data_IF_055570788103
#
_entry.id   IF_055570788103
#
_cell.length_a   1.000
_cell.length_b   1.000
_cell.length_c   1.000
_cell.angle_alpha   90.00
_cell.angle_beta   90.00
_cell.angle_gamma   90.00
#
_symmetry.space_group_name_H-M   'P 1'
#
loop_
_entity.id
_entity.type
_entity.pdbx_description
1 polymer ?
#
# COMPACT_ATOMS: atom_id res chain seq x y z
N UNK A 1 -10.71 -17.63 2.84
CA UNK A 1 -11.11 -16.39 3.57
C UNK A 1 -10.74 -15.05 2.95
N UNK A 2 -12.12 -14.61 2.35
CA UNK A 2 -12.15 -13.04 1.67
C UNK A 2 -11.70 -12.02 2.58
N UNK A 3 -10.90 -11.52 1.41
CA UNK A 3 -9.70 -10.59 1.77
C UNK A 3 -11.18 -9.29 2.22
N UNK A 4 -11.04 -8.52 3.64
CA UNK A 4 -11.90 -8.00 4.10
C UNK A 4 -11.77 -6.06 3.60
N UNK A 5 -10.18 -5.85 3.40
CA UNK A 5 -9.41 -4.69 3.18
C UNK A 5 -9.24 -4.71 1.66
N UNK A 6 -9.71 -4.43 0.72
CA UNK A 6 -9.20 -4.58 -0.81
C UNK A 6 -8.93 -3.12 -1.22
N UNK A 7 -7.91 -3.13 -1.46
CA UNK A 7 -7.00 -1.79 -2.27
C UNK A 7 -7.51 -1.90 -3.46
N UNK A 8 -8.24 -0.88 -4.11
CA UNK A 8 -8.90 -0.74 -4.95
C UNK A 8 -8.04 1.36 -5.17
N UNK A 9 -7.25 1.13 -5.73
CA UNK A 9 -6.14 2.76 -6.63
C UNK A 9 -6.65 3.35 -7.76
N UNK A 10 -7.29 4.56 -7.43
CA UNK A 10 -7.67 5.26 -9.09
C UNK A 10 -6.55 5.13 -9.74
N UNK A 11 -6.44 5.86 -10.83
CA UNK A 11 -5.82 6.28 -11.68
C UNK A 11 -4.67 7.31 -11.06
N UNK A 12 -5.40 8.40 -10.49
CA UNK A 12 -4.65 8.99 -10.02
C UNK A 12 -3.88 8.87 -8.48
N UNK A 13 -4.73 8.23 -7.61
CA UNK A 13 -4.29 7.70 -6.99
C UNK A 13 -2.95 7.04 -6.35
N UNK A 14 -3.12 6.34 -7.85
CA UNK A 14 -1.57 5.27 -8.49
C UNK A 14 -0.58 6.02 -9.08
N UNK A 15 -0.81 6.53 -9.52
CA UNK A 15 0.24 7.91 -10.05
C UNK A 15 0.85 8.74 -9.28
N UNK A 16 0.64 9.40 -8.29
CA UNK A 16 0.54 9.85 -6.78
C UNK A 16 1.26 9.03 -5.92
N UNK A 17 1.34 7.48 -5.64
CA UNK A 17 1.68 6.65 -4.94
C UNK A 17 3.28 6.63 -5.70
N UNK A 18 3.51 5.83 -6.73
CA UNK A 18 4.61 6.03 -7.93
C UNK A 18 4.96 6.84 -7.92
N UNK A 19 4.66 8.57 -7.97
CA UNK A 19 6.16 9.60 -7.51
C UNK A 19 5.98 9.62 -5.78
N UNK A 20 5.29 9.29 -5.33
CA UNK A 20 5.79 9.32 -3.95
C UNK A 20 6.48 8.49 -3.47
N UNK A 21 6.86 7.59 -4.18
CA UNK A 21 7.86 6.68 -3.82
C UNK A 21 9.25 6.84 -5.18
N UNK A 22 9.15 7.62 -5.66
CA UNK A 22 10.90 8.05 -6.42
C UNK A 22 10.98 10.03 -6.19
N UNK A 23 10.46 10.39 -5.56
CA UNK A 23 10.79 11.72 -5.15
C UNK A 23 12.24 11.78 -3.98
N UNK A 24 11.89 10.82 -3.47
CA UNK A 24 13.32 10.84 -2.01
C UNK A 24 13.46 11.68 -1.12
N UNK A 25 12.28 12.59 -0.64
CA UNK A 25 11.67 13.61 0.21
C UNK A 25 10.99 12.62 1.59
N UNK A 26 10.63 11.58 1.34
CA UNK A 26 9.97 11.47 2.33
C UNK A 26 10.61 10.29 3.05
N UNK A 27 10.23 10.14 4.54
CA UNK A 27 10.70 9.18 5.27
C UNK A 27 10.52 7.82 4.52
N UNK A 28 11.64 6.84 4.97
CA UNK A 28 11.21 5.40 4.50
C UNK A 28 10.18 4.48 4.81
N UNK A 29 9.72 4.92 6.02
CA UNK A 29 8.80 4.13 6.69
C UNK A 29 7.09 4.33 5.77
N UNK A 30 6.97 5.93 5.12
CA UNK A 30 6.17 6.42 4.14
C UNK A 30 6.41 5.78 3.10
N UNK A 31 7.62 5.62 2.38
CA UNK A 31 7.71 4.74 0.85
C UNK A 31 7.34 3.73 1.15
N UNK A 32 7.54 2.80 2.23
CA UNK A 32 7.39 1.76 2.56
C UNK A 32 5.74 1.37 2.46
N UNK A 33 4.60 2.06 2.97
CA UNK A 33 3.42 2.24 3.20
C UNK A 33 2.84 2.39 1.75
N UNK A 34 3.09 3.15 0.96
CA UNK A 34 3.30 3.94 -0.48
C UNK A 34 3.59 2.14 -1.25
N UNK A 35 4.10 1.63 -1.62
CA UNK A 35 4.63 0.11 -2.03
C UNK A 35 4.01 -0.75 -1.37
N UNK A 36 3.32 -0.41 -0.65
CA UNK A 36 2.42 -2.07 0.28
C UNK A 36 1.13 -1.54 -0.54
N UNK A 37 0.57 -0.51 -0.60
CA UNK A 37 -0.77 -0.18 -1.24
C UNK A 37 -0.53 -0.31 -2.91
N UNK A 38 0.74 0.15 -3.57
CA UNK A 38 1.16 -0.16 -5.57
C UNK A 38 0.74 -1.46 -5.12
N UNK A 39 1.56 -2.15 -4.26
CA UNK A 39 1.73 -3.84 -4.18
C UNK A 39 -0.25 -4.87 -4.14
N UNK A 40 -0.39 -4.02 -3.03
CA UNK A 40 -2.11 -4.14 -2.51
C UNK A 40 -2.96 -4.51 -3.67
N UNK A 41 -3.06 -2.69 -4.68
CA UNK A 41 -3.61 -2.75 -5.93
C UNK A 41 -4.47 -4.27 -6.63
N UNK A 42 -5.88 -4.41 -6.75
CA UNK A 42 -5.96 -4.76 -7.48
C UNK A 42 -6.54 -4.68 -8.78
N UNK A 43 -6.12 -3.64 -9.49
CA UNK A 43 -5.89 -2.94 -10.47
C UNK A 43 -4.33 -3.00 -11.13
N UNK A 44 -3.72 -3.27 -10.27
CA UNK A 44 -2.52 -3.69 -11.10
C UNK A 44 -2.02 -4.70 -12.33
N UNK A 45 -1.57 -4.48 -13.15
CA UNK A 45 -0.94 -5.27 -14.48
C UNK A 45 -0.81 -6.82 -14.14
N UNK A 46 -0.86 -7.29 -12.67
CA UNK A 46 -0.74 -8.70 -12.44
C UNK A 46 -1.54 -9.69 -11.35
N UNK A 47 -2.64 -8.40 -11.09
CA UNK A 47 -3.54 -8.66 -10.13
C UNK A 47 -2.87 -8.66 -8.61
N UNK A 48 -3.84 -8.36 -7.31
CA UNK A 48 -3.17 -7.80 -6.49
C UNK A 48 -2.84 -9.13 -5.57
N UNK A 49 -1.47 -8.36 -4.89
CA UNK A 49 -0.55 -9.33 -4.11
C UNK A 49 -1.45 -9.86 -2.97
N UNK A 50 -0.96 -10.97 -2.44
CA UNK A 50 -1.50 -11.57 -1.33
C UNK A 50 -0.31 -11.02 -0.02
N UNK A 51 -0.45 -11.08 1.00
CA UNK A 51 0.11 -10.01 2.18
C UNK A 51 1.66 -11.11 2.61
N UNK A 52 1.50 -12.29 2.08
CA UNK A 52 2.95 -13.23 2.03
C UNK A 52 3.70 -12.66 0.88
N UNK A 53 3.47 -12.28 -0.37
CA UNK A 53 4.07 -11.76 -1.41
C UNK A 53 4.36 -10.21 -1.09
N UNK A 54 3.68 -9.61 -0.18
CA UNK A 54 4.15 -7.96 0.34
C UNK A 54 5.25 -8.34 1.01
N UNK A 55 4.92 -9.33 2.44
CA UNK A 55 5.65 -9.21 3.66
C UNK A 55 7.29 -9.41 2.70
N UNK A 56 7.17 -10.36 1.55
CA UNK A 56 8.56 -11.21 1.48
C UNK A 56 9.44 -9.77 0.29
N UNK A 57 8.55 -9.25 -0.17
CA UNK A 57 9.05 -8.08 -1.37
C UNK A 57 9.77 -6.85 -0.85
N UNK A 58 8.68 -6.34 0.59
CA UNK A 58 9.46 -5.34 1.28
C UNK A 58 9.97 -5.49 2.55
N UNK A 59 10.29 -7.01 3.23
CA UNK A 59 10.71 -6.84 4.48
C UNK A 59 9.68 -6.11 5.36
N UNK A 60 8.32 -6.89 5.75
CA UNK A 60 8.02 -6.30 6.60
C UNK A 60 7.08 -7.29 7.15
N UNK A 61 6.44 -7.18 8.12
CA UNK A 61 5.44 -7.79 8.98
C UNK A 61 3.91 -7.58 8.45
N UNK A 62 3.55 -9.28 8.00
CA UNK A 62 2.08 -9.09 7.78
C UNK A 62 1.13 -7.92 8.65
N UNK A 63 1.45 -7.64 9.81
CA UNK A 63 0.53 -6.47 10.45
C UNK A 63 0.45 -5.47 10.13
N UNK A 64 2.00 -4.79 9.83
CA UNK A 64 1.79 -3.69 8.73
C UNK A 64 1.36 -3.87 7.75
N UNK A 65 1.28 -4.41 6.60
CA UNK A 65 0.68 -4.61 5.13
C UNK A 65 -0.98 -4.71 5.67
N UNK A 66 -1.32 -5.24 6.65
CA UNK A 66 -3.06 -5.66 7.33
C UNK A 66 -3.20 -4.27 7.59
N UNK A 67 -2.75 -3.56 8.81
CA UNK A 67 -2.97 -2.42 8.85
C UNK A 67 -2.87 -0.89 8.17
N UNK A 68 -1.83 -1.19 6.76
CA UNK A 68 -2.19 -0.21 5.83
C UNK A 68 -3.28 -0.09 5.05
N UNK A 69 -3.39 -1.60 4.24
CA UNK A 69 -4.69 -1.43 3.66
C UNK A 69 -5.17 -1.42 4.25
N UNK A 70 -5.99 -1.69 5.91
CA UNK A 70 -7.26 -0.76 6.97
C UNK A 70 -7.31 0.59 6.55
N UNK A 71 -6.15 0.68 6.77
CA UNK A 71 -6.33 2.58 6.95
C UNK A 71 -6.56 3.25 5.85
N UNK A 72 -5.85 2.66 4.46
CA UNK A 72 -6.70 2.84 3.28
C UNK A 72 -7.95 2.82 2.82
N UNK A 73 -8.50 1.88 3.46
CA UNK A 73 -10.37 1.78 3.04
C UNK A 73 -10.94 2.14 4.11
N UNK A 74 -10.52 2.33 5.44
CA UNK A 74 -11.24 2.79 6.80
C UNK A 74 -11.02 4.44 6.18
N UNK A 75 -9.87 5.31 6.15
CA UNK A 75 -9.48 6.22 6.22
C UNK A 75 -9.54 7.58 5.28
N UNK A 76 -8.48 6.11 4.15
CA UNK A 76 -8.40 7.34 2.92
C UNK A 76 -6.87 7.07 3.14
N UNK A 77 -6.39 7.89 1.56
CA UNK A 77 -4.58 7.52 1.29
C UNK A 77 -3.72 8.07 2.36
N UNK A 78 -4.02 9.55 2.37
CA UNK A 78 -3.03 9.92 3.38
C UNK A 78 -2.59 10.06 4.80
N UNK A 79 -3.84 9.60 5.23
CA UNK A 79 -4.02 9.03 6.24
C UNK A 79 -2.70 7.22 6.72
N UNK A 80 -3.39 6.60 5.61
CA UNK A 80 -2.84 5.49 5.55
C UNK A 80 -1.00 5.25 5.36
N UNK A 81 -0.12 6.57 4.69
CA UNK A 81 1.14 6.63 4.52
C UNK A 81 1.48 7.43 6.11
N UNK A 82 1.06 8.03 6.84
CA UNK A 82 1.24 8.55 8.37
C UNK A 82 1.60 7.22 9.08
N UNK A 83 2.07 7.46 10.21
CA UNK A 83 2.31 6.81 11.33
C UNK A 83 1.03 6.72 12.34
N UNK A 84 0.81 5.48 12.26
CA UNK A 84 -0.58 6.06 13.53
C UNK A 84 0.18 5.62 15.03
#
# INVERSE_FOLDING_TARGET
MTKKYIVDLTLEEREYLEEFTTTGRHAAYQITRARILLKADRNQPGGSWCDAEIKAALDVGIATVERVRRCFVEVGLEASLKRQ
#
